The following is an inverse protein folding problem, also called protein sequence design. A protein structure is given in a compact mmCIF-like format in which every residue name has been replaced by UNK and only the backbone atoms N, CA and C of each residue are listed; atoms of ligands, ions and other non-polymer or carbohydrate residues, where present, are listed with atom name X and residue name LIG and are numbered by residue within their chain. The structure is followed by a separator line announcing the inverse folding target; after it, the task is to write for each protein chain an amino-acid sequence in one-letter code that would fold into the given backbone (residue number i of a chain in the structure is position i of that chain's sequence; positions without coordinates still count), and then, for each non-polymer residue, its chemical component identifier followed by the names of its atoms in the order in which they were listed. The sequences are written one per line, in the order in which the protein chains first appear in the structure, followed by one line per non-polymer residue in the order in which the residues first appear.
data_IF_814537584355
#
_entry.id   IF_814537584355
#
_cell.length_a   1.000
_cell.length_b   1.000
_cell.length_c   1.000
_cell.angle_alpha   90.00
_cell.angle_beta   90.00
_cell.angle_gamma   90.00
#
_symmetry.space_group_name_H-M   'P 1'
#
loop_
_entity.id
_entity.type
_entity.pdbx_description
1 polymer ?
#
# COMPACT_ATOMS: atom_id res chain seq x y z
N UNK A 1 -25.70 9.42 -32.68
CA UNK A 1 -25.40 10.30 -30.64
C UNK A 1 -24.65 9.44 -29.96
N UNK A 2 -23.70 9.25 -29.43
CA UNK A 2 -23.52 8.06 -28.27
C UNK A 2 -24.08 8.82 -27.10
N UNK A 3 -24.53 7.84 -26.32
CA UNK A 3 -25.32 7.96 -24.92
C UNK A 3 -24.46 7.09 -23.82
N UNK A 4 -23.91 7.40 -22.79
CA UNK A 4 -23.65 6.65 -22.13
C UNK A 4 -24.12 6.33 -20.79
N UNK A 5 -24.17 5.35 -19.89
CA UNK A 5 -25.59 4.71 -19.14
C UNK A 5 -24.64 4.11 -17.83
N UNK A 6 -24.87 4.14 -16.62
CA UNK A 6 -24.33 3.58 -15.69
C UNK A 6 -25.20 2.70 -15.31
N UNK A 7 -25.52 1.64 -14.51
CA UNK A 7 -26.12 0.79 -14.09
C UNK A 7 -26.11 0.83 -12.34
N UNK A 8 -27.50 1.18 -11.87
CA UNK A 8 -27.66 1.21 -10.22
C UNK A 8 -28.56 -0.35 -9.94
N UNK A 9 -28.51 -1.16 -10.60
CA UNK A 9 -28.92 -2.70 -9.66
C UNK A 9 -29.55 -3.37 -11.11
N UNK A 10 -29.97 -4.41 -10.49
CA UNK A 10 -31.28 -5.43 -11.36
C UNK A 10 -30.09 -6.74 -11.90
N UNK A 11 -30.93 -7.58 -12.35
CA UNK A 11 -30.19 -9.37 -12.88
C UNK A 11 -30.36 -8.37 -14.28
N UNK A 12 -28.87 -8.58 -15.48
CA UNK A 12 -29.18 -8.64 -16.81
C UNK A 12 -29.99 -9.14 -17.36
N UNK A 13 -30.77 -8.95 -18.27
CA UNK A 13 -31.39 -9.91 -19.38
C UNK A 13 -31.69 -8.84 -20.40
N UNK A 14 -31.90 -9.50 -21.76
CA UNK A 14 -32.10 -8.63 -22.89
C UNK A 14 -33.39 -8.25 -23.28
N UNK A 15 -33.13 -6.64 -23.42
CA UNK A 15 -34.84 -6.14 -23.78
C UNK A 15 -34.91 -6.73 -25.16
N UNK A 16 -36.55 -6.29 -25.16
CA UNK A 16 -37.31 -7.31 -26.41
C UNK A 16 -36.69 -7.27 -27.66
N UNK A 17 -36.07 -5.89 -27.89
CA UNK A 17 -35.26 -5.68 -28.75
C UNK A 17 -34.25 -5.59 -28.83
N UNK A 18 -33.59 -6.43 -28.03
CA UNK A 18 -31.93 -6.88 -27.83
C UNK A 18 -31.72 -8.17 -27.83
N UNK A 19 -32.69 -8.86 -27.93
CA UNK A 19 -32.88 -10.34 -27.59
C UNK A 19 -31.46 -11.08 -28.61
N UNK A 20 -31.43 -11.01 -29.26
CA UNK A 20 -29.80 -10.98 -30.06
C UNK A 20 -28.92 -10.42 -29.71
N UNK A 21 -28.83 -9.30 -29.05
CA UNK A 21 -27.86 -8.42 -28.95
C UNK A 21 -27.20 -9.04 -27.19
N UNK A 22 -25.90 -9.85 -28.38
CA UNK A 22 -24.67 -10.16 -27.03
C UNK A 22 -23.84 -8.99 -26.47
N UNK A 23 -23.63 -8.89 -25.11
CA UNK A 23 -23.00 -8.17 -24.29
C UNK A 23 -21.84 -8.41 -24.35
N UNK A 24 -20.39 -7.87 -24.58
CA UNK A 24 -18.71 -8.25 -25.05
C UNK A 24 -17.76 -7.38 -23.76
N UNK A 25 -17.16 -7.90 -22.88
CA UNK A 25 -16.43 -7.02 -22.55
C UNK A 25 -15.54 -6.33 -23.42
N UNK A 26 -15.16 -5.13 -22.97
CA UNK A 26 -14.14 -4.27 -24.15
C UNK A 26 -12.94 -5.30 -23.85
N UNK A 27 -12.26 -5.89 -23.38
CA UNK A 27 -11.46 -6.75 -23.57
C UNK A 27 -11.84 -8.44 -24.91
N UNK A 28 -12.97 -8.18 -25.10
CA UNK A 28 -13.44 -9.68 -25.58
C UNK A 28 -14.27 -9.33 -25.94
N UNK A 29 -13.98 -8.19 -27.05
CA UNK A 29 -15.10 -8.01 -28.09
C UNK A 29 -14.88 -8.71 -29.90
N UNK A 30 -15.77 -9.65 -29.74
CA UNK A 30 -16.26 -9.72 -31.37
C UNK A 30 -15.60 -9.31 -32.77
N UNK A 31 -14.86 -9.74 -33.88
CA UNK A 31 -15.01 -9.26 -34.77
C UNK A 31 -15.71 -8.23 -35.10
N UNK A 32 -15.68 -6.71 -35.39
CA UNK A 32 -16.37 -5.63 -35.75
C UNK A 32 -17.23 -5.67 -37.27
N UNK A 33 -18.59 -4.68 -37.63
CA UNK A 33 -18.16 -5.28 -39.24
C UNK A 33 -17.52 -4.00 -39.93
N UNK A 34 -17.29 -2.54 -39.38
CA UNK A 34 -16.86 -1.71 -39.61
C UNK A 34 -15.14 -1.51 -39.19
N UNK A 35 -14.44 -1.24 -39.58
CA UNK A 35 -13.44 -0.64 -38.87
C UNK A 35 -13.26 0.64 -38.10
N UNK A 36 -14.23 1.59 -38.61
CA UNK A 36 -14.86 2.89 -37.71
C UNK A 36 -14.68 2.78 -36.52
N UNK A 37 -15.70 1.17 -36.20
CA UNK A 37 -16.11 1.06 -34.87
C UNK A 37 -15.01 0.67 -34.02
N UNK A 38 -14.44 0.05 -34.47
CA UNK A 38 -12.77 -0.59 -33.87
C UNK A 38 -11.95 0.93 -33.52
N UNK A 39 -12.38 1.82 -33.90
CA UNK A 39 -11.24 3.19 -34.07
C UNK A 39 -11.75 4.17 -33.57
N UNK A 40 -13.61 3.85 -32.92
CA UNK A 40 -14.18 4.84 -31.93
C UNK A 40 -14.15 4.13 -30.58
N UNK A 41 -14.16 2.97 -30.58
CA UNK A 41 -14.17 2.10 -29.13
C UNK A 41 -12.42 2.60 -28.49
N UNK A 42 -11.75 2.45 -29.65
CA UNK A 42 -9.92 2.63 -29.29
C UNK A 42 -9.85 3.77 -28.63
N UNK A 43 -10.50 4.78 -29.28
CA UNK A 43 -10.77 6.48 -28.76
C UNK A 43 -11.30 6.55 -27.43
N UNK A 44 -12.88 5.57 -27.36
CA UNK A 44 -13.55 5.53 -25.92
C UNK A 44 -12.37 5.38 -24.96
N UNK A 45 -11.68 4.41 -25.10
CA UNK A 45 -10.74 2.85 -24.51
C UNK A 45 -10.01 4.18 -23.60
N UNK A 46 -9.05 4.92 -24.85
CA UNK A 46 -8.26 6.08 -24.54
C UNK A 46 -8.72 6.96 -23.47
N UNK A 47 -9.81 7.34 -24.12
CA UNK A 47 -10.44 8.99 -22.84
C UNK A 47 -10.58 8.58 -21.63
N UNK A 48 -11.29 7.12 -21.41
CA UNK A 48 -11.74 6.44 -20.49
C UNK A 48 -10.97 5.90 -19.52
N UNK A 49 -9.64 5.71 -19.94
CA UNK A 49 -8.64 4.83 -19.50
C UNK A 49 -8.57 5.00 -18.10
N UNK A 50 -8.11 6.32 -17.54
CA UNK A 50 -7.74 6.79 -16.01
C UNK A 50 -9.04 6.87 -15.14
N UNK A 51 -10.34 8.11 -15.45
CA UNK A 51 -10.93 7.11 -14.83
C UNK A 51 -11.17 5.95 -14.24
N UNK A 52 -11.43 4.92 -15.35
CA UNK A 52 -11.78 3.62 -15.09
C UNK A 52 -10.46 2.66 -14.11
N UNK A 53 -9.34 2.87 -14.36
CA UNK A 53 -8.08 3.01 -13.65
C UNK A 53 -8.27 2.82 -11.97
N UNK A 54 -8.45 4.53 -12.07
CA UNK A 54 -9.26 5.13 -10.77
C UNK A 54 -9.99 4.11 -9.92
N UNK A 55 -11.66 4.05 -10.64
CA UNK A 55 -12.46 2.72 -9.97
C UNK A 55 -12.32 1.56 -10.00
N UNK A 56 -11.36 1.28 -10.41
CA UNK A 56 -11.01 -0.50 -10.90
C UNK A 56 -9.80 -0.33 -9.34
N UNK A 57 -9.47 0.11 -9.19
CA UNK A 57 -8.12 0.41 -7.93
C UNK A 57 -9.07 0.98 -7.08
N UNK A 58 -10.14 1.44 -6.57
CA UNK A 58 -10.68 1.90 -5.53
C UNK A 58 -11.54 0.76 -4.83
N UNK A 59 -12.06 -0.06 -6.38
CA UNK A 59 -12.83 -1.49 -5.70
C UNK A 59 -11.46 -2.22 -5.39
N UNK A 60 -10.46 -2.61 -5.82
CA UNK A 60 -9.65 -3.53 -5.25
C UNK A 60 -9.13 -3.24 -3.51
N UNK A 61 -8.94 -2.11 -3.50
CA UNK A 61 -8.53 -1.24 -1.97
C UNK A 61 -9.66 -1.62 -1.04
N UNK A 62 -10.71 -2.21 -1.46
CA UNK A 62 -11.66 -1.88 -0.37
C UNK A 62 -12.05 -3.84 -0.37
N UNK A 63 -12.18 -4.58 -1.82
CA UNK A 63 -12.41 -6.02 -1.75
C UNK A 63 -11.32 -6.91 -1.00
N UNK A 64 -9.50 -6.37 -1.02
CA UNK A 64 -8.28 -6.24 -0.47
C UNK A 64 -8.09 -7.44 -1.57
N UNK A 65 -8.30 -7.80 -2.87
CA UNK A 65 -7.85 -8.74 -3.45
C UNK A 65 -6.22 -7.73 -4.23
N UNK A 66 -5.84 -6.50 -3.57
CA UNK A 66 -4.56 -6.14 -3.97
C UNK A 66 -3.70 -6.43 -4.97
N UNK A 67 -4.39 -6.74 -5.87
CA UNK A 67 -4.31 -7.02 -7.55
C UNK A 67 -4.32 -5.50 -8.06
N UNK A 68 -3.81 -4.93 -9.08
CA UNK A 68 -3.98 -4.00 -9.82
C UNK A 68 -4.11 -2.42 -9.13
N UNK A 69 -2.98 -2.46 -7.99
CA UNK A 69 -3.23 -1.29 -6.98
C UNK A 69 -2.40 -0.20 -7.94
N UNK A 70 -3.19 0.79 -8.10
CA UNK A 70 -2.44 1.99 -8.88
C UNK A 70 -1.15 2.50 -7.75
N UNK A 71 -0.67 2.31 -6.45
CA UNK A 71 -0.03 2.93 -5.84
C UNK A 71 1.37 1.73 -5.90
N UNK A 72 1.04 0.23 -6.66
CA UNK A 72 2.14 -0.47 -6.39
C UNK A 72 3.52 0.02 -7.33
N UNK A 73 3.12 1.18 -8.38
CA UNK A 73 4.11 1.53 -9.12
C UNK A 73 5.39 2.35 -7.96
N UNK A 74 4.69 3.50 -6.87
CA UNK A 74 5.14 4.49 -5.63
C UNK A 74 5.84 3.13 -4.71
N UNK A 75 5.24 1.91 -4.65
CA UNK A 75 6.03 0.77 -3.54
C UNK A 75 7.16 -0.01 -3.96
N UNK A 76 7.16 0.14 -5.22
CA UNK A 76 8.32 -0.47 -6.04
C UNK A 76 9.24 0.42 -6.00
N UNK A 77 9.06 1.66 -6.22
CA UNK A 77 10.01 2.86 -6.06
C UNK A 77 10.58 2.97 -4.72
N UNK A 78 9.80 2.80 -3.83
CA UNK A 78 10.11 2.70 -2.02
C UNK A 78 10.94 1.95 -1.70
N UNK A 79 10.95 0.31 -2.15
CA UNK A 79 11.81 -0.80 -2.39
C UNK A 79 13.07 -0.14 -2.82
N UNK A 80 12.87 0.46 -4.22
CA UNK A 80 14.15 0.23 -4.76
C UNK A 80 14.70 1.42 -3.96
N UNK A 81 14.51 2.23 -2.93
CA UNK A 81 14.91 3.36 -2.36
C UNK A 81 15.22 2.70 -1.23
N UNK A 82 15.09 1.46 -1.05
CA UNK A 82 14.91 1.10 0.78
C UNK A 82 16.68 1.31 1.65
N UNK A 83 17.10 1.76 0.78
CA UNK A 83 18.76 1.59 1.64
C UNK A 83 18.64 3.15 1.80
N UNK A 84 18.08 4.01 1.28
CA UNK A 84 18.58 5.70 1.33
C UNK A 84 17.07 5.99 2.70
N UNK A 85 15.94 5.35 2.80
CA UNK A 85 14.58 5.80 3.36
C UNK A 85 15.59 5.18 4.67
N UNK A 86 16.14 3.86 4.75
CA UNK A 86 16.98 3.53 6.59
C UNK A 86 18.03 4.35 6.49
N UNK A 87 18.24 5.06 6.14
CA UNK A 87 19.55 6.09 6.62
C UNK A 87 19.09 7.03 7.07
N UNK A 88 18.23 7.43 6.51
CA UNK A 88 17.55 8.72 6.81
C UNK A 88 16.59 8.37 7.98
N UNK A 89 16.28 7.01 8.38
CA UNK A 89 15.26 6.88 9.80
C UNK A 89 16.77 6.63 11.00
N UNK A 90 17.63 5.96 10.35
CA UNK A 90 18.45 6.15 11.64
C UNK A 90 18.94 7.43 11.63
N UNK A 91 19.31 8.50 11.54
CA UNK A 91 19.50 9.44 11.53
C UNK A 91 18.59 10.28 11.96
N UNK A 92 17.25 9.98 12.11
CA UNK A 92 15.95 10.33 12.38
C UNK A 92 15.87 9.88 14.09
N UNK A 93 16.26 8.78 14.32
CA UNK A 93 16.25 8.04 15.37
C UNK A 93 16.75 8.27 16.43
N UNK A 94 18.22 8.96 16.11
CA UNK A 94 19.32 8.67 16.93
C UNK A 94 19.67 10.76 17.24
N UNK A 95 18.49 11.48 16.38
CA UNK A 95 18.41 12.94 16.82
C UNK A 95 17.05 13.01 17.46
N UNK A 96 16.22 11.95 17.43
CA UNK A 96 14.62 12.69 17.72
C UNK A 96 14.47 12.76 19.53
N UNK A 97 13.86 13.89 20.40
CA UNK A 97 13.65 13.16 21.16
C UNK A 97 12.98 13.01 21.78
N UNK A 98 12.13 12.14 20.89
CA UNK A 98 11.36 11.18 21.37
C UNK A 98 11.96 9.39 21.41
N UNK A 99 12.96 9.31 21.02
CA UNK A 99 13.78 8.33 20.88
C UNK A 99 15.47 8.62 21.77
N UNK A 100 15.21 9.07 22.60
CA UNK A 100 16.80 9.40 23.61
C UNK A 100 17.46 7.39 23.45
N UNK A 101 16.73 6.84 24.24
CA UNK A 101 17.46 5.67 23.84
C UNK A 101 18.31 4.81 22.32
N UNK A 102 17.57 5.18 21.29
CA UNK A 102 18.14 5.10 20.22
C UNK A 102 19.59 6.02 20.04
N UNK A 103 20.04 7.10 20.50
CA UNK A 103 21.01 7.64 20.38
C UNK A 103 22.06 7.06 21.41
N UNK A 104 21.85 6.46 22.51
CA UNK A 104 22.53 5.55 23.43
C UNK A 104 23.03 4.37 23.52
N UNK A 105 21.49 3.74 23.21
CA UNK A 105 22.11 2.06 23.66
C UNK A 105 22.60 1.98 22.00
N UNK A 106 23.58 0.56 21.68
CA UNK A 106 24.17 0.33 21.23
C UNK A 106 22.41 -0.56 19.84
N UNK A 107 22.43 -0.03 18.75
CA UNK A 107 21.45 -0.71 18.28
C UNK A 107 22.16 -1.84 17.12
N UNK A 108 21.75 -3.36 17.48
CA UNK A 108 22.22 -4.10 16.77
C UNK A 108 21.86 -4.12 15.57
N UNK A 109 22.90 -3.87 14.75
CA UNK A 109 22.38 -3.53 12.70
C UNK A 109 21.14 -2.89 12.51
N UNK A 110 21.42 -1.23 12.78
CA UNK A 110 19.96 -0.23 12.72
C UNK A 110 19.56 -0.77 11.38
N UNK A 111 20.43 -0.82 10.54
CA UNK A 111 20.20 -0.46 8.78
C UNK A 111 19.54 -1.33 8.60
N UNK A 112 20.17 -2.60 9.05
CA UNK A 112 19.34 -4.07 8.60
C UNK A 112 18.08 -4.26 9.46
N UNK A 113 18.34 -3.92 10.88
CA UNK A 113 16.54 -3.78 11.13
C UNK A 113 15.24 -2.74 10.18
N UNK A 114 15.88 -2.08 10.15
CA UNK A 114 15.31 -0.96 9.13
C UNK A 114 14.67 -1.17 8.15
N UNK A 115 15.74 -2.26 6.89
CA UNK A 115 16.22 -2.77 6.01
C UNK A 115 14.48 -3.92 5.87
N UNK A 116 14.64 -4.55 6.99
CA UNK A 116 13.41 -6.01 7.13
C UNK A 116 12.59 -5.34 7.80
N UNK A 117 12.50 -4.10 8.19
CA UNK A 117 11.40 -3.53 8.09
C UNK A 117 10.05 -2.91 7.35
N UNK A 118 11.40 -2.27 6.62
CA UNK A 118 10.86 -1.66 5.11
C UNK A 118 10.64 -2.87 3.95
N UNK A 119 11.67 -3.99 3.86
CA UNK A 119 11.08 -5.04 2.83
C UNK A 119 9.60 -5.46 3.48
N UNK A 120 9.38 -5.89 5.13
CA UNK A 120 7.77 -6.48 5.10
C UNK A 120 6.77 -5.42 5.09
N UNK A 121 6.87 -3.91 4.99
CA UNK A 121 5.92 -3.57 4.57
C UNK A 121 5.84 -3.68 3.23
N UNK A 122 6.44 -3.66 2.35
CA UNK A 122 6.79 -3.92 0.60
C UNK A 122 6.17 -5.14 0.38
N UNK A 123 6.49 -6.17 0.73
CA UNK A 123 5.91 -7.52 1.01
C UNK A 123 4.60 -7.77 1.44
N UNK A 124 4.06 -7.32 2.64
CA UNK A 124 2.69 -6.92 3.07
C UNK A 124 1.55 -6.21 1.92
N UNK A 125 2.86 -5.23 1.61
CA UNK A 125 1.43 -4.80 0.45
C UNK A 125 1.36 -5.43 -0.74
N UNK A 126 2.00 -6.37 -1.01
CA UNK A 126 1.88 -6.82 -2.56
C UNK A 126 1.26 -8.28 -2.20
N UNK A 127 1.44 -8.96 -1.11
CA UNK A 127 0.97 -10.32 -0.93
C UNK A 127 -0.15 -10.16 0.34
N UNK A 128 -1.36 -10.63 0.32
CA UNK A 128 -2.38 -10.98 1.07
C UNK A 128 -2.47 -12.05 2.01
N UNK A 129 -0.85 -13.06 1.53
CA UNK A 129 -0.85 -14.02 2.55
C UNK A 129 0.35 -13.49 3.35
N UNK A 130 1.08 -12.24 3.35
CA UNK A 130 2.28 -11.93 4.27
C UNK A 130 1.36 -11.20 5.21
N UNK A 131 0.29 -11.35 5.73
CA UNK A 131 -0.47 -11.23 7.35
C UNK A 131 0.68 -11.42 8.10
N UNK A 132 0.21 -12.76 7.96
CA UNK A 132 0.62 -13.75 9.11
C UNK A 132 2.37 -13.37 9.60
N UNK A 133 2.77 -13.07 8.87
CA UNK A 133 4.13 -12.79 9.07
C UNK A 133 4.49 -11.97 9.41
N UNK A 134 4.02 -10.44 8.85
CA UNK A 134 4.34 -9.46 9.46
C UNK A 134 3.45 -9.41 10.75
N UNK A 135 2.45 -9.91 11.14
CA UNK A 135 2.11 -10.15 12.70
C UNK A 135 3.45 -10.76 13.46
N UNK A 136 3.98 -11.41 13.08
CA UNK A 136 4.77 -12.14 14.07
C UNK A 136 6.47 -11.82 14.03
N UNK A 137 6.41 -11.16 13.06
CA UNK A 137 7.83 -10.26 12.67
C UNK A 137 7.53 -9.08 13.54
N UNK A 138 6.62 -8.38 13.89
CA UNK A 138 6.46 -7.27 14.27
C UNK A 138 6.01 -7.35 16.23
N UNK A 139 5.74 -8.50 16.62
CA UNK A 139 5.15 -9.32 18.07
C UNK A 139 6.54 -9.92 18.37
N UNK A 140 7.87 -10.12 17.77
CA UNK A 140 9.14 -10.10 17.65
C UNK A 140 10.09 -9.24 18.16
N UNK A 141 9.45 -8.08 16.90
CA UNK A 141 10.84 -6.97 17.49
C UNK A 141 10.05 -5.92 18.50
N UNK A 142 8.86 -6.28 19.75
CA UNK A 142 8.12 -5.71 20.21
C UNK A 142 9.07 -6.27 21.46
N UNK A 143 8.82 -7.88 21.60
CA UNK A 143 9.91 -8.49 22.33
C UNK A 143 11.18 -8.53 22.88
N UNK A 144 12.07 -8.54 21.40
CA UNK A 144 13.54 -8.00 21.42
C UNK A 144 13.78 -6.40 21.94
N UNK A 145 12.94 -5.78 21.77
CA UNK A 145 12.98 -3.85 22.22
C UNK A 145 12.79 -4.36 23.56
N UNK A 146 11.88 -4.53 24.42
CA UNK A 146 11.95 -5.09 25.50
C UNK A 146 13.12 -5.49 26.11
N UNK A 147 13.72 -6.70 25.51
CA UNK A 147 14.92 -7.10 26.27
C UNK A 147 15.74 -6.47 26.46
N UNK A 148 16.35 -5.80 25.31
CA UNK A 148 17.30 -4.86 24.63
C UNK A 148 17.21 -3.50 25.71
N UNK A 149 16.01 -3.22 27.05
CA UNK A 149 15.78 -2.29 27.84
C UNK A 149 14.65 -0.81 27.35
N UNK A 150 14.95 -0.68 25.87
CA UNK A 150 14.17 0.37 25.67
C UNK A 150 12.67 0.62 26.05
N UNK A 151 12.31 1.74 25.98
CA UNK A 151 10.81 2.28 26.66
C UNK A 151 9.96 1.75 25.43
N UNK A 152 8.63 1.81 25.63
CA UNK A 152 7.83 1.33 24.41
C UNK A 152 7.50 2.48 23.66
N UNK A 153 7.02 3.54 24.53
CA UNK A 153 7.18 4.92 24.06
C UNK A 153 8.15 5.39 22.60
N UNK A 154 9.08 5.21 22.93
CA UNK A 154 10.27 5.21 21.86
C UNK A 154 10.45 3.82 20.86
N UNK A 155 10.13 2.87 21.56
CA UNK A 155 9.57 2.06 20.08
C UNK A 155 8.59 2.33 19.28
N UNK A 156 7.59 3.01 19.76
CA UNK A 156 6.30 3.07 19.01
C UNK A 156 6.91 4.48 18.11
N UNK A 157 7.45 5.16 18.80
CA UNK A 157 7.61 6.64 18.30
C UNK A 157 9.16 6.40 17.36
N UNK A 158 9.61 5.30 17.03
CA UNK A 158 10.87 5.09 16.09
C UNK A 158 10.19 4.28 14.85
N UNK A 159 8.76 3.34 15.27
CA UNK A 159 7.92 3.44 14.07
C UNK A 159 7.52 4.06 13.16
N UNK A 160 6.82 4.84 14.25
CA UNK A 160 6.34 6.35 13.05
C UNK A 160 7.12 7.34 12.36
N UNK A 161 8.31 7.53 13.07
CA UNK A 161 9.13 7.74 12.08
C UNK A 161 9.54 7.58 10.74
N UNK A 162 9.84 6.27 10.92
CA UNK A 162 9.62 5.14 9.84
C UNK A 162 8.49 5.16 8.75
N UNK A 163 7.60 5.53 9.20
CA UNK A 163 6.63 5.77 8.35
C UNK A 163 6.34 7.10 7.65
N UNK A 164 6.89 8.16 8.63
CA UNK A 164 7.22 9.42 7.82
C UNK A 164 8.08 9.64 6.81
N UNK A 165 9.20 8.78 7.00
CA UNK A 165 10.37 8.54 6.31
C UNK A 165 9.83 7.82 5.20
N UNK A 166 9.37 7.39 5.03
CA UNK A 166 8.53 6.16 3.47
C UNK A 166 7.73 7.21 2.68
N UNK A 167 6.79 8.19 3.62
CA UNK A 167 5.87 8.78 3.34
C UNK A 167 6.52 9.85 2.47
N UNK A 168 7.83 10.58 3.12
CA UNK A 168 8.22 11.79 2.81
C UNK A 168 9.17 11.49 1.60
N UNK A 169 9.78 10.57 1.37
CA UNK A 169 10.68 9.70 0.52
C UNK A 169 9.48 9.63 -0.94
N UNK A 170 8.34 9.50 -0.86
CA UNK A 170 7.24 8.63 -1.70
C UNK A 170 6.84 10.29 -2.33
N UNK A 171 6.65 11.19 -1.78
CA UNK A 171 6.10 12.79 -2.02
C UNK A 171 7.20 13.22 -2.69
N UNK A 172 8.76 13.28 -2.43
CA UNK A 172 9.60 13.95 -2.66
C UNK A 172 9.69 13.67 -4.32
N UNK A 173 9.22 12.28 -4.69
CA UNK A 173 9.88 11.58 -6.41
C UNK A 173 8.58 11.51 -6.93
N UNK A 174 7.54 12.31 -6.44
CA UNK A 174 6.39 12.05 -7.37
C UNK A 174 6.43 13.19 -8.27
N UNK A 175 6.33 12.70 -9.41
CA UNK A 175 5.93 14.15 -10.05
C UNK A 175 4.09 14.32 -10.24
N UNK A 176 3.35 15.26 -9.83
CA UNK A 176 1.84 14.88 -10.17
C UNK A 176 1.48 15.65 -11.51
N UNK A 177 1.31 14.97 -12.46
CA UNK A 177 1.00 15.57 -13.85
C UNK A 177 -0.22 15.25 -14.36
N UNK A 178 -0.78 14.32 -13.71
CA UNK A 178 -2.59 13.94 -13.54
C UNK A 178 -3.67 14.03 -13.09
N UNK A 179 -5.16 13.83 -12.92
CA UNK A 179 -5.69 13.20 -11.79
C UNK A 179 -5.40 11.63 -11.00
N UNK A 180 -4.85 10.86 -12.28
CA UNK A 180 -4.41 9.48 -11.60
C UNK A 180 -3.62 9.54 -10.55
N UNK A 181 -2.42 10.35 -10.75
CA UNK A 181 -1.01 10.40 -9.75
C UNK A 181 -1.53 11.02 -8.74
N UNK A 182 -2.53 12.00 -8.57
CA UNK A 182 -2.82 12.10 -7.40
C UNK A 182 -4.00 11.22 -6.61
N UNK A 183 -4.45 10.07 -6.98
CA UNK A 183 -5.48 9.15 -6.62
C UNK A 183 -4.11 7.56 -6.04
N UNK A 184 -2.98 7.53 -6.91
CA UNK A 184 -2.14 6.99 -6.67
C UNK A 184 -1.79 6.97 -5.32
N UNK A 185 -1.46 8.79 -4.93
CA UNK A 185 -0.70 9.15 -3.63
C UNK A 185 -1.97 8.55 -2.72
N UNK A 186 -2.92 9.07 -2.72
CA UNK A 186 -4.53 8.72 -1.59
C UNK A 186 -4.18 7.59 -1.41
N UNK A 187 -4.02 6.35 -2.80
CA UNK A 187 -4.27 5.00 -1.78
C UNK A 187 -2.65 4.69 -1.03
N UNK A 188 -1.43 5.12 -1.81
CA UNK A 188 -0.47 5.11 -1.00
C UNK A 188 -0.50 5.27 0.18
N UNK A 189 -0.97 6.10 0.60
CA UNK A 189 -1.16 7.15 2.11
C UNK A 189 -2.19 6.01 2.82
N UNK A 190 -3.13 5.73 2.14
CA UNK A 190 -4.14 4.62 3.01
C UNK A 190 -3.52 3.44 3.47
N UNK A 191 -2.48 3.00 2.21
CA UNK A 191 -1.84 1.48 2.29
C UNK A 191 -0.79 1.62 3.32
N UNK A 192 -0.05 2.89 3.27
CA UNK A 192 0.88 2.97 4.70
C UNK A 192 0.38 3.21 6.23
N UNK A 193 -0.89 3.81 6.40
CA UNK A 193 -1.39 3.88 7.55
C UNK A 193 -1.72 2.39 8.15
N UNK A 194 -2.65 2.08 7.25
CA UNK A 194 -3.16 0.76 6.90
C UNK A 194 -2.47 -0.75 7.81
N UNK A 195 -0.92 -0.39 7.06
CA UNK A 195 0.21 -1.56 7.81
C UNK A 195 0.67 -0.86 9.00
N UNK A 196 0.78 0.43 8.82
CA UNK A 196 1.51 1.06 10.66
C UNK A 196 0.80 0.70 11.57
N UNK A 197 -0.35 1.25 11.54
CA UNK A 197 -1.30 0.82 12.95
C UNK A 197 -1.24 -0.62 13.13
N UNK A 198 -1.22 -1.66 12.17
CA UNK A 198 -0.78 -2.84 12.92
C UNK A 198 0.81 -3.28 13.47
N UNK A 199 1.55 -2.48 12.51
CA UNK A 199 2.69 -3.05 12.93
C UNK A 199 2.77 -2.43 14.46
N UNK A 200 2.22 -1.04 14.86
CA UNK A 200 2.50 -0.69 16.04
C UNK A 200 1.91 -1.31 17.13
N UNK A 201 0.29 -1.86 16.62
CA UNK A 201 -0.32 -2.73 17.62
C UNK A 201 0.08 -4.27 18.04
N UNK A 202 1.02 -4.71 16.77
CA UNK A 202 1.75 -5.89 16.96
C UNK A 202 2.97 -5.48 17.87
N UNK A 203 3.35 -4.64 17.83
CA UNK A 203 4.71 -4.17 18.38
C UNK A 203 4.49 -3.85 19.67
N UNK A 204 4.08 -3.36 20.00
CA UNK A 204 2.87 -3.19 21.42
C UNK A 204 2.40 -4.13 21.95
N UNK A 205 2.09 -5.32 21.43
CA UNK A 205 1.82 -6.39 22.31
C UNK A 205 2.90 -6.94 22.77
N UNK A 206 3.56 -7.44 21.55
CA UNK A 206 4.81 -7.99 21.84
C UNK A 206 6.14 -7.23 22.89
N UNK A 207 5.82 -6.00 22.70
CA UNK A 207 6.93 -5.68 24.09
C UNK A 207 6.14 -5.83 25.53
N UNK A 208 4.64 -5.60 25.49
CA UNK A 208 4.14 -5.96 26.84
C UNK A 208 4.08 -6.96 27.33
N UNK A 209 3.87 -8.25 26.48
CA UNK A 209 4.54 -9.54 26.33
C UNK A 209 5.32 -9.66 27.80
N UNK A 210 6.92 -9.55 27.15
CA UNK A 210 7.83 -9.88 27.58
C UNK A 210 8.20 -8.93 28.68
N UNK A 211 7.85 -7.64 28.89
CA UNK A 211 7.96 -7.13 30.15
C UNK A 211 6.57 -7.91 31.23
N UNK A 212 5.81 -7.87 31.00
CA UNK A 212 4.84 -8.65 32.05
C UNK A 212 4.77 -10.27 32.23
N UNK A 213 6.07 -10.80 31.46
CA UNK A 213 6.58 -12.41 31.81
C UNK A 213 5.36 -13.32 31.34
N UNK A 214 4.86 -12.68 29.96
CA UNK A 214 3.90 -13.80 28.95
C UNK A 214 4.24 -14.55 28.95
N UNK A 215 3.80 -15.84 28.79
CA UNK A 215 4.38 -16.95 27.83
C UNK A 215 4.33 -17.08 26.73
N UNK A 216 5.17 -17.59 25.64
CA UNK A 216 5.23 -17.61 24.23
C UNK A 216 3.50 -17.53 23.51
#
# INVERSE_FOLDING_TARGET
MCFEVERTGGDLRPGDDAADLAFFSLSGLPPLAFAAHTKALAVCRALHREPWAIQDSVTHLYTGDGEGLLSDALVALVEEHAEEICARWVARVRTSPTTPAYARLPLDDPEQTARQALSRFCTWLQDPSARWAMEAFYLALGRRRARQGYDLAEVLSALTLLRREIWTFAREHQVLAGPLDVYRVMELSRRIVQFFDKALYHTARGFLAERDGAPP
#
